data_IF_997779381168
#
_entry.id   IF_997779381168
#
_cell.length_a   1.000
_cell.length_b   1.000
_cell.length_c   1.000
_cell.angle_alpha   90.00
_cell.angle_beta   90.00
_cell.angle_gamma   90.00
#
_symmetry.space_group_name_H-M   'P 1'
#
loop_
_entity.id
_entity.type
_entity.pdbx_description
1 polymer ?
#
# COMPACT_ATOMS: atom_id res chain seq x y z
N UNK A 1 -6.63 11.81 7.65
CA UNK A 1 -5.44 10.96 6.85
C UNK A 1 -5.90 10.10 6.11
N UNK A 2 -6.94 9.22 6.36
CA UNK A 2 -7.67 7.74 5.73
C UNK A 2 -7.48 8.04 3.68
N UNK A 3 -8.59 9.19 4.09
CA UNK A 3 -9.17 9.67 2.64
C UNK A 3 -7.40 9.84 1.90
N UNK A 4 -6.09 10.68 2.71
CA UNK A 4 -4.92 10.62 1.67
C UNK A 4 -4.29 9.69 1.50
N UNK A 5 -4.51 8.58 2.38
CA UNK A 5 -3.99 6.91 2.77
C UNK A 5 -4.54 6.31 1.01
N UNK A 6 -5.87 6.32 1.39
CA UNK A 6 -6.85 6.09 -0.03
C UNK A 6 -6.40 6.90 -1.20
N UNK A 7 -5.94 7.72 -1.45
CA UNK A 7 -6.32 8.44 -2.66
C UNK A 7 -4.81 8.04 -3.41
N UNK A 8 -3.67 8.22 -1.98
CA UNK A 8 -1.85 7.78 -2.40
C UNK A 8 -2.24 6.11 -2.81
N UNK A 9 -2.79 5.18 -2.55
CA UNK A 9 -2.89 3.68 -2.75
C UNK A 9 -3.27 4.21 -3.91
N UNK A 10 -4.32 4.64 -4.40
CA UNK A 10 -5.24 4.05 -5.84
C UNK A 10 -4.13 4.88 -7.17
N UNK A 11 -3.77 6.31 -6.74
CA UNK A 11 -2.49 6.75 -7.45
C UNK A 11 -1.60 5.97 -7.31
N UNK A 12 -1.02 5.13 -6.43
CA UNK A 12 0.25 4.28 -6.73
C UNK A 12 -0.52 2.76 -7.65
N UNK A 13 -1.58 2.33 -7.58
CA UNK A 13 -1.83 1.23 -8.32
C UNK A 13 -1.79 1.90 -9.84
N UNK A 14 -3.17 3.17 -10.04
CA UNK A 14 -3.38 3.18 -11.39
C UNK A 14 -1.98 3.90 -11.76
N UNK A 15 -1.10 4.47 -11.53
CA UNK A 15 0.27 4.83 -12.00
C UNK A 15 1.23 3.64 -12.54
N UNK A 16 1.07 2.40 -11.67
CA UNK A 16 2.16 1.58 -12.24
C UNK A 16 1.71 0.44 -12.91
N UNK A 17 0.44 0.62 -12.86
CA UNK A 17 -0.22 -0.94 -13.46
C UNK A 17 0.37 -0.71 -15.04
N UNK A 18 0.18 -0.10 -15.82
CA UNK A 18 1.11 0.11 -16.41
C UNK A 18 2.28 -0.18 -16.83
N UNK A 19 3.16 -0.02 -16.40
CA UNK A 19 4.34 0.47 -16.82
C UNK A 19 5.27 -0.50 -17.21
N UNK A 20 5.03 -1.80 -16.46
CA UNK A 20 5.96 -3.36 -17.14
C UNK A 20 4.89 -3.84 -17.81
N UNK A 21 3.75 -4.28 -17.88
CA UNK A 21 3.00 -4.92 -19.01
C UNK A 21 2.77 -3.70 -19.93
N UNK A 22 2.38 -2.53 -20.37
CA UNK A 22 2.39 -1.41 -21.72
C UNK A 22 3.28 -1.73 -22.18
N UNK A 23 4.78 -1.62 -21.42
CA UNK A 23 6.04 -2.05 -22.35
C UNK A 23 6.08 -2.98 -22.66
N UNK A 24 6.10 -4.58 -21.97
CA UNK A 24 5.93 -5.59 -22.55
C UNK A 24 5.09 -5.61 -24.15
N UNK A 25 3.85 -5.20 -24.06
CA UNK A 25 3.06 -5.61 -25.15
C UNK A 25 3.35 -4.22 -26.01
N UNK A 26 4.05 -3.27 -25.68
CA UNK A 26 4.50 -1.93 -27.16
C UNK A 26 5.73 -2.77 -27.64
N UNK A 27 6.11 -4.23 -27.56
CA UNK A 27 7.74 -4.54 -27.41
C UNK A 27 8.55 -3.50 -27.63
N UNK A 28 8.68 -1.86 -26.57
CA UNK A 28 9.39 -1.04 -26.14
C UNK A 28 10.65 -1.53 -26.33
N UNK A 29 10.19 -2.79 -24.46
CA UNK A 29 11.43 -3.04 -23.80
C UNK A 29 12.08 -3.81 -24.81
N UNK A 30 12.42 -4.25 -26.04
CA UNK A 30 13.15 -4.21 -26.74
C UNK A 30 14.47 -3.63 -27.11
N UNK A 31 13.96 -2.35 -27.28
CA UNK A 31 14.86 -1.03 -27.69
C UNK A 31 15.68 -0.79 -25.81
N UNK A 32 15.37 -0.60 -25.17
CA UNK A 32 15.61 -0.70 -23.60
C UNK A 32 17.01 -2.05 -23.40
N UNK A 33 16.63 -3.19 -24.15
CA UNK A 33 17.66 -4.20 -23.97
C UNK A 33 18.61 -3.99 -24.78
N UNK A 34 18.73 -3.41 -25.34
CA UNK A 34 19.89 -2.88 -26.40
C UNK A 34 20.92 -2.15 -25.84
N UNK A 35 20.82 -1.62 -24.82
CA UNK A 35 21.73 -1.35 -23.85
C UNK A 35 22.21 -2.20 -22.76
N UNK A 36 23.72 -2.41 -22.63
CA UNK A 36 23.97 -3.09 -21.31
C UNK A 36 23.83 -3.04 -20.12
N UNK A 37 22.79 -2.91 -19.74
CA UNK A 37 21.90 -2.97 -18.78
C UNK A 37 21.48 -4.33 -18.31
N UNK A 38 21.40 -4.75 -17.13
CA UNK A 38 21.02 -5.85 -16.35
C UNK A 38 19.47 -5.70 -16.56
N UNK A 39 18.77 -6.89 -16.47
CA UNK A 39 17.11 -7.00 -16.38
C UNK A 39 16.52 -6.23 -15.42
N UNK A 40 16.67 -6.62 -14.41
CA UNK A 40 17.05 -6.52 -12.61
C UNK A 40 17.31 -4.58 -12.48
N UNK A 41 18.44 -4.19 -12.94
CA UNK A 41 18.55 -2.85 -12.84
C UNK A 41 17.07 -1.84 -13.74
N UNK A 42 16.61 -2.74 -13.81
CA UNK A 42 15.16 -1.80 -15.17
C UNK A 42 14.11 -1.76 -13.81
N UNK A 43 14.05 -3.07 -13.49
CA UNK A 43 12.72 -3.42 -12.77
C UNK A 43 12.93 -2.43 -11.29
N UNK A 44 14.30 -1.95 -10.89
CA UNK A 44 14.73 -1.73 -9.64
C UNK A 44 14.86 -0.08 -10.03
N UNK A 45 15.28 0.37 -11.01
CA UNK A 45 15.39 1.85 -11.59
C UNK A 45 14.00 2.08 -11.36
N UNK A 46 12.80 1.81 -12.29
CA UNK A 46 11.25 2.02 -12.47
C UNK A 46 10.83 2.16 -11.44
N UNK A 47 10.87 0.73 -10.32
CA UNK A 47 10.60 0.71 -9.18
C UNK A 47 10.88 2.02 -8.07
N UNK A 48 12.16 2.17 -7.89
CA UNK A 48 12.42 3.56 -7.28
C UNK A 48 12.00 4.68 -7.66
N UNK A 49 11.64 5.15 -9.13
CA UNK A 49 11.48 6.15 -9.71
C UNK A 49 9.70 6.59 -9.34
N UNK A 50 8.90 5.32 -9.25
CA UNK A 50 7.73 5.51 -8.41
C UNK A 50 7.41 5.84 -7.38
N UNK A 51 8.40 4.55 -6.17
CA UNK A 51 8.76 5.06 -4.89
C UNK A 51 8.48 6.41 -4.50
N UNK A 52 9.78 7.06 -5.01
CA UNK A 52 9.92 8.38 -4.82
C UNK A 52 9.01 9.34 -5.27
N UNK A 53 8.36 9.20 -6.70
CA UNK A 53 7.08 10.02 -6.92
C UNK A 53 6.11 9.95 -5.47
N UNK A 54 5.50 8.38 -5.61
CA UNK A 54 4.39 8.13 -4.63
C UNK A 54 5.01 8.99 -3.45
N UNK A 55 5.92 8.57 -2.30
CA UNK A 55 6.66 8.80 -1.61
C UNK A 55 6.05 10.67 -1.68
N UNK A 56 6.44 11.56 -2.86
CA UNK A 56 6.45 12.91 -2.45
C UNK A 56 4.84 13.14 -2.99
N UNK A 57 4.08 12.43 -2.98
CA UNK A 57 3.13 12.70 -3.25
C UNK A 57 1.82 12.56 -2.29
N UNK A 58 2.57 11.53 -1.00
CA UNK A 58 1.97 11.44 0.07
C UNK A 58 2.72 12.64 0.92
N UNK A 59 3.88 12.83 0.54
CA UNK A 59 4.33 14.03 1.25
C UNK A 59 3.51 15.62 1.56
N UNK A 60 3.81 15.60 -0.04
CA UNK A 60 2.44 16.83 -0.40
C UNK A 60 0.97 16.88 -0.09
N UNK A 61 0.55 15.79 -0.44
CA UNK A 61 -0.87 15.71 -0.11
C UNK A 61 -1.44 15.01 1.80
N UNK A 62 -0.63 14.96 2.21
CA UNK A 62 -0.50 14.17 3.64
C UNK A 62 0.10 15.32 4.79
N UNK A 63 1.25 15.90 4.13
CA UNK A 63 1.67 17.52 4.57
C UNK A 63 0.84 18.47 4.41
N UNK A 64 -0.28 19.08 3.44
CA UNK A 64 -0.77 19.96 2.90
C UNK A 64 -1.89 19.58 3.75
N UNK A 65 -2.37 18.68 3.86
CA UNK A 65 -3.95 18.42 5.00
C UNK A 65 -3.28 18.74 6.26
N UNK A 66 -2.39 17.98 6.69
CA UNK A 66 -1.79 18.30 8.14
C UNK A 66 -1.31 19.96 8.56
N UNK A 67 -0.50 20.68 7.52
CA UNK A 67 -0.30 21.85 7.81
C UNK A 67 -1.58 22.71 7.60
N UNK A 68 -2.79 22.82 6.97
CA UNK A 68 -3.98 23.10 7.27
C UNK A 68 -4.57 23.17 8.26
N UNK A 69 -4.73 21.70 8.90
CA UNK A 69 -5.14 21.64 9.93
C UNK A 69 -4.42 22.18 10.98
N UNK A 70 -3.01 22.48 10.93
CA UNK A 70 -2.24 22.64 11.90
C UNK A 70 -2.77 24.61 12.26
N UNK A 71 -2.87 25.04 11.11
CA UNK A 71 -3.36 26.66 10.03
C UNK A 71 -4.60 27.10 10.79
N UNK A 72 -5.40 26.19 10.95
CA UNK A 72 -6.67 26.42 11.36
C UNK A 72 -7.32 26.32 12.50
N UNK A 73 -6.90 25.11 13.34
CA UNK A 73 -7.44 24.74 14.57
C UNK A 73 -5.99 24.56 15.83
N UNK A 74 -4.82 24.96 15.18
CA UNK A 74 -3.74 24.69 15.87
C UNK A 74 -3.46 22.90 16.55
N UNK A 75 -4.17 22.59 15.91
CA UNK A 75 -3.82 20.92 16.17
C UNK A 75 -2.56 20.44 15.61
N UNK A 76 -1.75 19.66 16.00
CA UNK A 76 -0.77 18.96 15.54
C UNK A 76 -1.03 17.46 15.86
N UNK A 77 -1.46 16.12 14.82
CA UNK A 77 -1.15 14.88 15.37
C UNK A 77 0.26 14.18 15.96
N UNK A 78 -0.33 13.58 17.20
CA UNK A 78 0.63 12.89 17.70
C UNK A 78 1.35 12.14 16.86
N UNK A 79 2.70 11.15 17.28
CA UNK A 79 3.83 10.81 15.98
C UNK A 79 3.09 10.62 14.73
N UNK A 80 3.04 12.01 14.23
CA UNK A 80 3.14 11.98 13.10
C UNK A 80 4.07 11.45 12.10
N UNK A 81 5.27 11.07 12.16
CA UNK A 81 6.48 10.49 11.58
C UNK A 81 5.79 9.39 11.17
N UNK A 82 6.23 8.25 12.47
CA UNK A 82 5.80 6.79 12.27
C UNK A 82 4.44 6.20 11.51
N UNK A 83 2.93 7.24 11.72
CA UNK A 83 1.89 7.24 11.07
C UNK A 83 2.46 7.23 9.24
N UNK A 84 3.21 8.50 9.16
CA UNK A 84 3.05 8.28 7.51
C UNK A 84 4.63 7.66 7.04
N UNK A 85 5.19 7.09 7.96
CA UNK A 85 6.22 6.51 7.55
C UNK A 85 5.26 5.03 6.87
N UNK A 86 4.75 4.44 7.75
CA UNK A 86 3.94 3.19 8.17
C UNK A 86 2.89 3.67 6.54
N UNK A 87 2.07 4.81 6.07
CA UNK A 87 1.34 5.11 5.42
C UNK A 87 2.33 4.44 3.62
N UNK A 88 3.74 5.52 4.09
CA UNK A 88 4.69 5.34 3.05
C UNK A 88 4.50 3.84 2.68
N UNK A 89 5.29 3.41 3.42
CA UNK A 89 5.34 1.98 3.55
C UNK A 89 3.97 0.92 2.71
N UNK A 90 2.69 1.14 3.51
CA UNK A 90 1.67 0.88 2.33
C UNK A 90 1.62 0.78 1.03
N UNK A 91 1.94 2.11 0.64
CA UNK A 91 1.80 2.50 -0.69
C UNK A 91 2.95 1.92 -1.62
N UNK A 92 4.25 1.46 -0.65
CA UNK A 92 5.22 0.61 -1.57
C UNK A 92 4.64 -0.60 -1.60
N UNK A 93 4.11 -1.19 -0.42
CA UNK A 93 3.65 -2.86 -0.98
C UNK A 93 2.37 -2.65 -1.83
N UNK A 94 2.01 -1.69 -2.38
CA UNK A 94 1.19 -2.07 -3.05
C UNK A 94 1.92 -1.82 -4.34
N UNK A 95 2.67 -1.09 -4.65
CA UNK A 95 3.66 -0.81 -5.38
C UNK A 95 4.64 -2.03 -5.89
N UNK A 96 4.90 -2.62 -5.53
CA UNK A 96 5.35 -4.30 -5.08
C UNK A 96 4.46 -5.25 -5.95
N UNK A 97 3.36 -5.35 -5.66
CA UNK A 97 2.45 -6.10 -5.83
C UNK A 97 1.87 -5.84 -7.28
N UNK A 98 1.88 -4.68 -7.61
CA UNK A 98 1.42 -4.00 -8.74
C UNK A 98 2.75 -4.41 -10.22
N UNK A 99 3.64 -4.26 -9.57
CA UNK A 99 5.18 -5.05 -10.12
C UNK A 99 5.07 -6.03 -10.56
N UNK A 100 4.69 -7.21 -9.56
CA UNK A 100 4.64 -8.66 -9.33
C UNK A 100 3.34 -8.74 -10.64
N UNK A 101 2.31 -8.54 -10.74
CA UNK A 101 1.29 -8.72 -11.33
C UNK A 101 1.05 -8.15 -12.77
N UNK A 102 2.16 -6.56 -13.17
CA UNK A 102 2.59 -6.29 -14.62
C UNK A 102 3.44 -7.09 -14.80
N UNK A 103 4.58 -7.93 -13.93
CA UNK A 103 5.60 -8.66 -14.93
C UNK A 103 4.96 -9.54 -15.27
N UNK A 104 3.69 -10.61 -14.92
CA UNK A 104 3.00 -11.49 -15.55
C UNK A 104 1.83 -11.52 -16.38
N UNK A 105 0.86 -10.56 -16.31
CA UNK A 105 -0.37 -10.25 -16.29
C UNK A 105 -0.36 -9.01 -17.08
N UNK A 106 -1.41 -9.36 -18.18
CA UNK A 106 -1.76 -7.54 -19.06
C UNK A 106 -1.90 -6.83 -18.43
N UNK A 107 -1.97 -5.46 -18.44
CA UNK A 107 -1.92 -4.56 -18.08
C UNK A 107 -3.73 -4.44 -17.26
N UNK A 108 -4.32 -4.37 -18.20
CA UNK A 108 -6.10 -4.73 -18.16
C UNK A 108 -5.73 -5.68 -16.53
N UNK A 109 -5.46 -7.16 -16.47
CA UNK A 109 -5.61 -8.04 -15.58
C UNK A 109 -4.97 -7.44 -14.28
N UNK A 110 -3.68 -6.62 -14.34
CA UNK A 110 -2.76 -6.55 -13.37
C UNK A 110 -3.94 -5.90 -12.71
N UNK A 111 -4.47 -4.14 -13.09
CA UNK A 111 -5.14 -3.88 -12.60
C UNK A 111 -6.25 -3.98 -11.86
N UNK A 112 -7.01 -5.32 -12.58
CA UNK A 112 -8.06 -5.88 -12.09
C UNK A 112 -7.56 -6.58 -10.94
N UNK A 113 -6.36 -7.26 -10.54
CA UNK A 113 -5.88 -8.26 -9.63
C UNK A 113 -5.64 -6.91 -8.23
N UNK A 114 -4.73 -5.89 -8.75
CA UNK A 114 -4.22 -4.93 -7.37
C UNK A 114 -5.45 -4.44 -6.81
N UNK A 115 -6.23 -3.78 -7.65
CA UNK A 115 -7.56 -3.33 -6.87
C UNK A 115 -8.15 -4.10 -6.59
N UNK A 116 -8.69 -5.85 -7.08
CA UNK A 116 -9.24 -6.71 -6.33
C UNK A 116 -8.87 -6.97 -5.00
N UNK A 117 -7.61 -7.39 -5.38
CA UNK A 117 -6.89 -7.44 -3.62
C UNK A 117 -6.88 -6.22 -2.46
N UNK A 118 -7.08 -5.10 -3.28
CA UNK A 118 -7.00 -4.21 -2.53
C UNK A 118 -8.65 -4.02 -1.88
N UNK A 119 -9.39 -4.10 -2.39
CA UNK A 119 -10.96 -3.97 -2.43
C UNK A 119 -11.27 -5.54 -1.33
N UNK A 120 -10.79 -6.64 -1.25
CA UNK A 120 -10.84 -7.66 -0.75
C UNK A 120 -10.32 -7.19 0.85
N UNK A 121 -9.10 -6.55 1.13
CA UNK A 121 -8.63 -6.01 2.23
C UNK A 121 -9.32 -5.13 2.92
N UNK A 122 -9.55 -3.72 1.83
CA UNK A 122 -10.66 -2.80 2.22
C UNK A 122 -11.87 -3.35 2.93
N UNK A 123 -12.37 -4.20 2.11
CA UNK A 123 -13.46 -4.77 2.98
C UNK A 123 -13.78 -5.75 4.13
N UNK A 124 -12.72 -6.01 4.37
CA UNK A 124 -12.36 -7.12 5.58
C UNK A 124 -11.96 -5.91 6.31
N UNK A 125 -11.29 -5.36 6.41
CA UNK A 125 -10.64 -4.40 7.26
C UNK A 125 -12.14 -3.51 7.58
N UNK A 126 -13.28 -3.20 7.32
CA UNK A 126 -14.46 -2.83 7.67
C UNK A 126 -15.52 -3.94 8.37
N UNK A 127 -15.16 -5.43 7.79
CA UNK A 127 -15.89 -6.55 8.67
C UNK A 127 -15.58 -6.85 9.92
N UNK A 128 -13.96 -6.50 9.83
CA UNK A 128 -13.38 -6.75 11.37
C UNK A 128 -14.01 -5.67 12.20
N UNK A 129 -13.70 -4.20 11.88
CA UNK A 129 -14.11 -3.09 12.44
C UNK A 129 -15.67 -3.30 13.38
N UNK A 130 -17.04 -3.46 12.50
CA UNK A 130 -17.83 -3.88 12.54
C UNK A 130 -18.10 -5.23 13.18
N UNK A 131 -17.38 -6.55 13.31
CA UNK A 131 -17.19 -7.35 13.63
C UNK A 131 -16.74 -7.60 15.34
N UNK A 132 -15.57 -6.41 15.55
CA UNK A 132 -15.15 -5.92 16.94
C UNK A 132 -16.06 -5.50 17.72
N UNK A 133 -16.84 -4.61 16.94
CA UNK A 133 -18.37 -3.51 17.82
C UNK A 133 -19.36 -3.95 18.12
N UNK A 134 -19.92 -5.13 16.94
CA UNK A 134 -20.99 -6.53 17.84
C UNK A 134 -20.22 -7.58 18.26
N UNK A 135 -19.01 -7.97 18.72
CA UNK A 135 -18.35 -8.81 19.66
C UNK A 135 -18.31 -10.21 18.61
N UNK A 136 -18.76 -10.16 17.10
CA UNK A 136 -18.72 -10.81 16.11
C UNK A 136 -17.37 -11.76 16.03
N UNK A 137 -16.96 -12.55 16.69
CA UNK A 137 -15.41 -13.50 16.42
C UNK A 137 -15.70 -13.71 14.59
N UNK A 138 -16.77 -14.38 13.91
CA UNK A 138 -16.28 -14.73 12.80
C UNK A 138 -16.08 -13.53 11.93
N UNK A 139 -16.52 -12.42 11.97
CA UNK A 139 -16.79 -10.99 11.24
C UNK A 139 -14.83 -10.80 11.29
N UNK A 140 -14.61 -10.91 12.90
CA UNK A 140 -13.03 -10.43 13.21
C UNK A 140 -12.22 -11.09 12.48
N UNK A 141 -12.04 -12.64 12.64
CA UNK A 141 -12.04 -13.60 11.97
C UNK A 141 -11.61 -13.34 10.75
N UNK A 142 -12.34 -13.13 9.52
CA UNK A 142 -12.79 -12.60 8.35
C UNK A 142 -12.02 -11.65 7.82
N UNK A 143 -12.16 -10.82 8.85
CA UNK A 143 -10.64 -9.56 8.72
C UNK A 143 -9.60 -9.84 8.63
N UNK A 144 -8.97 -10.37 9.82
CA UNK A 144 -7.63 -10.99 9.76
C UNK A 144 -7.49 -12.16 8.63
N UNK A 145 -8.04 -12.80 8.02
CA UNK A 145 -7.78 -13.57 7.04
C UNK A 145 -8.00 -12.46 5.62
N UNK A 146 -8.50 -11.54 5.51
CA UNK A 146 -8.29 -10.54 4.55
C UNK A 146 -7.14 -9.76 4.65
N UNK A 147 -6.73 -9.12 5.68
CA UNK A 147 -5.32 -8.60 6.01
C UNK A 147 -4.57 -9.38 5.96
N UNK A 148 -4.18 -10.63 5.88
CA UNK A 148 -3.59 -11.84 5.70
C UNK A 148 -2.96 -12.00 4.02
N UNK A 149 -4.12 -11.95 3.10
CA UNK A 149 -3.95 -11.67 1.76
C UNK A 149 -3.26 -10.78 1.25
N UNK A 150 -4.00 -9.42 1.70
CA UNK A 150 -3.06 -8.08 1.56
C UNK A 150 -3.11 -7.07 2.79
N UNK A 151 -1.85 -7.40 3.03
CA UNK A 151 -1.58 -6.46 4.69
C UNK A 151 -1.97 -4.99 4.38
N UNK A 152 -2.35 -4.02 3.24
CA UNK A 152 -2.70 -2.90 3.10
C UNK A 152 -3.49 -2.26 4.40
N UNK A 153 -4.62 -2.55 4.52
CA UNK A 153 -5.59 -2.08 5.66
C UNK A 153 -5.32 -2.53 7.34
N UNK A 154 -4.06 -3.58 7.43
CA UNK A 154 -3.42 -3.57 8.66
C UNK A 154 -2.58 -2.54 8.77
N UNK A 155 -1.22 -2.18 7.65
CA UNK A 155 -0.57 -0.91 8.11
C UNK A 155 -1.63 0.07 8.31
N UNK A 156 -2.43 0.56 7.37
CA UNK A 156 -3.04 1.10 7.95
C UNK A 156 -3.82 1.87 9.16
N UNK A 157 -4.45 1.04 9.54
CA UNK A 157 -5.09 0.70 10.99
C UNK A 157 -3.60 0.69 12.09
N UNK A 158 -2.91 0.51 11.85
CA UNK A 158 -1.40 0.61 12.90
C UNK A 158 -1.04 2.06 12.62
N UNK A 159 -0.81 2.75 11.18
CA UNK A 159 -1.06 4.01 10.94
C UNK A 159 -1.39 4.96 11.99
N UNK A 160 -3.13 4.84 11.70
CA UNK A 160 -3.91 5.02 12.00
C UNK A 160 -4.22 5.36 14.05
N UNK A 161 -3.48 4.00 14.32
CA UNK A 161 -3.34 3.94 16.08
C UNK A 161 -2.28 4.76 16.04
N UNK A 162 -1.16 5.05 15.45
CA UNK A 162 0.39 5.88 16.08
C UNK A 162 -0.34 7.16 16.25
N UNK A 163 -1.18 8.01 15.24
CA UNK A 163 -1.10 9.26 14.94
C UNK A 163 -2.46 9.71 15.73
N UNK A 164 -3.33 8.56 16.55
CA UNK A 164 -4.13 8.91 17.06
C UNK A 164 -3.61 9.61 18.52
N UNK A 165 -5.47 10.56 19.38
CA UNK A 165 -4.67 11.54 20.25
C UNK A 165 -5.10 10.91 21.44
N UNK A 166 -4.31 10.91 22.47
CA UNK A 166 -4.94 10.01 23.39
C UNK A 166 -6.02 10.56 24.28
N UNK A 167 -7.17 11.48 23.89
CA UNK A 167 -8.14 11.40 24.06
C UNK A 167 -9.19 10.68 23.64
N UNK A 168 -9.11 10.29 21.96
CA UNK A 168 -9.54 9.68 21.43
C UNK A 168 -9.13 8.21 21.65
N UNK A 169 -7.98 7.73 21.71
CA UNK A 169 -7.80 6.20 22.39
C UNK A 169 -8.38 6.16 23.84
N UNK A 170 -8.88 6.92 24.31
CA UNK A 170 -9.55 7.06 26.37
C UNK A 170 -10.82 6.65 25.77
N UNK A 171 -11.74 7.21 25.10
CA UNK A 171 -12.64 7.31 24.06
C UNK A 171 -13.07 6.06 23.86
N UNK A 172 -12.07 5.64 22.89
CA UNK A 172 -12.53 3.94 22.41
C UNK A 172 -13.56 3.85 21.39
N UNK A 173 -13.56 5.18 20.70
CA UNK A 173 -15.10 5.20 19.46
C UNK A 173 -14.15 6.46 18.85
N UNK A 174 -13.69 5.78 17.46
CA UNK A 174 -13.44 6.42 16.71
C UNK A 174 -13.81 5.30 15.34
N UNK A 175 -14.54 5.52 14.20
CA UNK A 175 -14.29 5.00 12.82
C UNK A 175 -13.35 4.63 11.92
N UNK A 176 -11.58 5.04 12.77
CA UNK A 176 -10.96 4.73 11.93
C UNK A 176 -9.69 4.20 12.63
N UNK A 177 -10.02 3.81 13.60
CA UNK A 177 -9.03 3.46 15.02
C UNK A 177 -10.14 1.80 14.76
N UNK A 178 -9.12 0.75 14.74
CA UNK A 178 -9.64 -0.46 15.30
C UNK A 178 -9.37 -0.83 16.85
N UNK A 179 -10.38 -1.43 17.55
CA UNK A 179 -9.61 -1.79 19.23
C UNK A 179 -8.52 -2.87 18.69
N UNK A 180 -8.48 -3.69 18.04
CA UNK A 180 -7.74 -4.95 17.35
C UNK A 180 -6.31 -3.81 16.81
N UNK A 181 -5.48 -3.80 17.51
CA UNK A 181 -4.52 -2.81 16.72
C UNK A 181 -3.57 -3.90 16.13
N UNK A 182 -2.75 -4.00 15.25
CA UNK A 182 -2.24 -4.76 14.42
C UNK A 182 -1.04 -4.87 15.27
N UNK A 183 -0.21 -6.04 15.15
CA UNK A 183 0.98 -6.09 16.05
C UNK A 183 2.32 -5.68 15.45
N UNK A 184 3.93 -5.30 15.62
CA UNK A 184 4.25 -5.13 15.05
C UNK A 184 4.75 -6.44 14.75
N UNK A 185 4.63 -7.43 14.48
CA UNK A 185 5.00 -8.67 13.87
C UNK A 185 3.82 -8.27 12.49
N UNK A 186 2.54 -7.95 12.59
CA UNK A 186 2.35 -8.13 10.86
C UNK A 186 2.83 -7.02 9.86
N UNK A 187 3.45 -5.77 10.81
CA UNK A 187 4.42 -4.72 9.97
C UNK A 187 5.46 -6.01 9.43
N UNK A 188 6.10 -6.52 10.37
CA UNK A 188 7.34 -7.58 9.35
C UNK A 188 6.68 -8.33 8.80
N UNK A 189 5.61 -8.98 8.71
CA UNK A 189 4.55 -9.74 7.84
C UNK A 189 4.50 -9.06 6.68
N UNK A 190 3.93 -7.82 6.90
CA UNK A 190 4.34 -6.89 5.54
C UNK A 190 5.46 -6.55 4.99
N UNK A 191 6.80 -6.52 5.37
CA UNK A 191 7.61 -5.98 4.71
C UNK A 191 7.88 -7.68 3.94
N UNK A 192 8.16 -8.26 4.69
CA UNK A 192 8.63 -9.83 3.84
C UNK A 192 7.35 -9.86 2.85
N UNK A 193 6.25 -9.59 2.83
CA UNK A 193 5.38 -10.09 1.80
C UNK A 193 5.88 -9.17 0.69
N UNK A 194 6.19 -7.47 0.69
CA UNK A 194 6.47 -6.52 0.24
C UNK A 194 7.77 -6.91 -0.72
N UNK A 195 8.78 -7.46 -0.02
CA UNK A 195 9.98 -8.08 -0.63
C UNK A 195 9.96 -8.70 -1.50
N UNK A 196 9.23 -9.80 -1.09
CA UNK A 196 8.59 -11.38 -1.52
C UNK A 196 8.44 -11.01 -2.90
N UNK A 197 6.87 -10.09 -3.04
CA UNK A 197 6.18 -9.30 -4.02
C UNK A 197 7.41 -8.74 -5.38
N UNK A 198 8.16 -8.21 -4.99
CA UNK A 198 9.04 -7.24 -5.61
C UNK A 198 10.31 -8.20 -6.44
N UNK A 199 11.02 -9.48 -4.99
CA UNK A 199 12.20 -10.52 -5.74
C UNK A 199 11.19 -11.15 -6.63
N UNK A 200 9.97 -11.76 -6.54
CA UNK A 200 9.33 -12.87 -7.56
C UNK A 200 9.18 -11.80 -9.06
N UNK A 201 8.73 -10.42 -8.72
CA UNK A 201 8.72 -9.52 -10.01
C UNK A 201 10.00 -9.17 -10.96
N UNK A 202 10.77 -9.29 -10.14
CA UNK A 202 12.42 -9.39 -10.80
C UNK A 202 13.10 -10.52 -11.30
N UNK A 203 12.61 -11.60 -10.32
CA UNK A 203 12.64 -12.98 -11.18
C UNK A 203 11.97 -13.43 -12.29
N UNK A 204 10.83 -13.11 -12.47
CA UNK A 204 9.37 -13.46 -13.04
C UNK A 204 9.50 -12.37 -14.47
N UNK A 205 10.24 -11.61 -14.84
CA UNK A 205 10.68 -10.40 -15.60
C UNK A 205 12.35 -10.63 -16.23
N UNK A 206 13.15 -11.45 -15.30
CA UNK A 206 14.49 -11.93 -16.00
C UNK A 206 14.25 -12.97 -16.55
N UNK A 207 13.71 -13.50 -16.12
CA UNK A 207 13.33 -15.28 -16.84
C UNK A 207 12.17 -15.36 -17.93
N UNK A 208 11.61 -14.07 -18.36
CA UNK A 208 10.69 -13.84 -19.70
C UNK A 208 11.72 -13.97 -20.75
N UNK A 209 11.22 -15.12 -21.39
CA UNK A 209 11.95 -14.80 -23.18
C UNK A 209 11.07 -14.00 -23.44
N UNK A 210 11.93 -12.68 -23.71
CA UNK A 210 11.71 -11.45 -24.70
C UNK A 210 11.57 -11.48 -26.10
#
# INVERSE_FOLDING_TARGET
>A
MYVVNFLVVIMAVLTSVDTLSGEIASGTIHTLVSKPLRRWEIVMGKWLGFAAMLLLYLLFMGGGVLALIYLISGYAAPNLLPGLALMGFNVLLLLCVSFLGGASLSTLANGVLVFGLYGVAFIGGWIEQFGALMGNQTAINIGVVCSLVLPSEALWKRAAYEMQSPLVAALGISPFTSTSVPSPLMVAYAALYGLLALSFAIRHFSRRDL
#
